data_IF_818343501469
#
_entry.id   IF_818343501469
#
_cell.length_a   1.000
_cell.length_b   1.000
_cell.length_c   1.000
_cell.angle_alpha   90.00
_cell.angle_beta   90.00
_cell.angle_gamma   90.00
#
_symmetry.space_group_name_H-M   'P 1'
#
loop_
_entity.id
_entity.type
_entity.pdbx_description
1 polymer ?
#
# COMPACT_ATOMS: atom_id res chain seq x y z
N UNK A 1 13.75 4.86 -18.08
CA UNK A 1 12.13 4.22 -18.56
C UNK A 1 10.98 5.68 -18.61
N UNK A 2 9.93 6.34 -19.25
CA UNK A 2 9.18 6.84 -18.82
C UNK A 2 7.93 5.93 -17.99
N UNK A 3 7.26 6.81 -17.05
CA UNK A 3 6.07 6.39 -16.06
C UNK A 3 5.05 5.88 -16.98
N UNK A 4 4.71 4.62 -17.19
CA UNK A 4 3.65 3.94 -17.23
C UNK A 4 2.17 5.10 -17.97
N UNK A 5 1.24 5.16 -18.42
CA UNK A 5 0.28 5.78 -18.52
C UNK A 5 -0.97 5.40 -17.92
N UNK A 6 -0.71 4.17 -17.17
CA UNK A 6 -1.28 4.17 -15.77
C UNK A 6 -0.77 4.68 -14.16
N UNK A 7 0.60 5.02 -14.57
CA UNK A 7 1.08 5.60 -13.58
C UNK A 7 0.62 7.10 -13.45
N UNK A 8 0.78 7.22 -14.90
CA UNK A 8 0.57 8.98 -14.92
C UNK A 8 -1.17 9.43 -14.23
N UNK A 9 -1.81 8.61 -15.11
CA UNK A 9 -3.46 8.59 -14.52
C UNK A 9 -3.54 8.46 -13.27
N UNK A 10 -3.60 7.92 -12.43
CA UNK A 10 -2.97 7.41 -11.16
C UNK A 10 -2.87 8.72 -10.05
N UNK A 11 -1.51 9.47 -11.20
CA UNK A 11 -1.16 10.41 -10.20
C UNK A 11 -2.21 12.09 -10.93
N UNK A 12 -2.84 11.84 -11.54
CA UNK A 12 -3.76 13.27 -12.01
C UNK A 12 -5.25 12.72 -11.11
N UNK A 13 -5.53 11.50 -10.95
CA UNK A 13 -6.45 11.31 -10.07
C UNK A 13 -6.79 11.05 -9.19
N UNK A 14 -5.51 11.24 -8.68
CA UNK A 14 -5.02 10.77 -7.01
C UNK A 14 -6.12 12.28 -5.92
N UNK A 15 -6.44 11.90 -4.98
CA UNK A 15 -6.99 12.54 -3.88
C UNK A 15 -5.50 13.05 -2.88
N UNK A 16 -4.63 12.27 -2.61
CA UNK A 16 -3.56 12.25 -1.94
C UNK A 16 -2.65 13.20 -2.33
N UNK A 17 -1.99 14.09 -1.71
CA UNK A 17 -1.00 14.87 -1.76
C UNK A 17 0.50 14.27 -1.75
N UNK A 18 1.58 14.38 -1.97
CA UNK A 18 2.61 14.19 -2.00
C UNK A 18 3.86 14.83 -1.41
N UNK A 19 4.72 14.69 -0.84
CA UNK A 19 5.56 15.03 0.24
C UNK A 19 6.72 14.64 0.49
N UNK A 20 7.97 15.08 0.46
CA UNK A 20 9.79 14.38 0.35
C UNK A 20 9.77 14.19 1.92
N UNK A 21 9.96 12.94 1.92
CA UNK A 21 10.44 12.81 3.38
C UNK A 21 11.70 13.10 3.95
N UNK A 22 11.97 13.82 4.82
CA UNK A 22 12.98 14.66 5.33
C UNK A 22 13.72 15.31 4.35
N UNK A 23 15.18 14.88 4.04
CA UNK A 23 16.09 15.51 3.09
C UNK A 23 16.05 14.32 2.43
N UNK A 24 15.57 13.15 2.07
CA UNK A 24 15.98 12.20 1.06
C UNK A 24 15.34 12.68 0.07
N UNK A 25 15.76 11.71 -0.97
CA UNK A 25 14.67 12.10 -2.68
C UNK A 25 13.20 11.29 -2.57
N UNK A 26 13.12 10.69 -1.65
CA UNK A 26 11.83 10.09 -1.32
C UNK A 26 10.58 10.65 -1.16
N UNK A 27 9.55 10.56 -2.01
CA UNK A 27 8.40 10.79 -2.10
C UNK A 27 7.43 10.20 -1.59
N UNK A 28 6.58 10.08 -0.16
CA UNK A 28 5.44 9.31 -0.18
C UNK A 28 4.22 10.36 -0.38
N UNK A 29 3.20 9.24 -0.30
CA UNK A 29 1.55 9.68 -0.17
C UNK A 29 1.11 10.45 1.19
N UNK A 30 0.18 11.20 1.42
CA UNK A 30 -0.32 11.96 2.25
C UNK A 30 -1.40 11.87 2.65
N UNK A 31 -2.64 11.01 3.51
CA UNK A 31 -1.89 9.94 4.15
C UNK A 31 -1.19 8.96 3.70
N UNK A 32 -0.06 8.32 4.77
CA UNK A 32 0.13 6.74 4.84
C UNK A 32 -0.58 5.94 5.11
N UNK A 33 -0.55 5.06 4.61
CA UNK A 33 -1.80 3.84 5.10
C UNK A 33 -1.66 2.43 5.67
N UNK A 34 -1.80 2.60 7.07
CA UNK A 34 -1.28 1.45 8.22
C UNK A 34 -2.11 0.20 7.60
N UNK A 35 -1.08 -0.97 7.54
CA UNK A 35 -1.93 -2.40 7.44
C UNK A 35 -1.82 -3.00 8.96
N UNK A 36 -1.41 -2.13 9.90
CA UNK A 36 -1.55 -3.19 11.18
C UNK A 36 -2.79 -3.83 11.71
N UNK A 37 -4.13 -3.85 11.07
CA UNK A 37 -5.09 -4.05 11.32
C UNK A 37 -5.08 -5.22 10.28
N UNK A 38 -4.23 -5.75 9.39
CA UNK A 38 -4.27 -6.69 8.70
C UNK A 38 -3.82 -7.80 8.88
N UNK A 39 -3.98 -9.03 9.12
CA UNK A 39 -3.89 -10.33 9.25
C UNK A 39 -5.38 -11.56 9.76
N UNK A 40 -4.61 -12.27 10.80
CA UNK A 40 -5.74 -13.29 11.11
C UNK A 40 -6.56 -13.08 12.60
N UNK A 41 -7.80 -12.51 12.08
CA UNK A 41 -8.59 -12.24 13.19
C UNK A 41 -8.41 -13.08 14.91
N UNK A 42 -8.11 -14.11 14.53
CA UNK A 42 -7.37 -15.33 15.94
C UNK A 42 -6.36 -14.61 16.84
N UNK A 43 -5.52 -13.34 15.86
CA UNK A 43 -4.65 -12.74 17.05
C UNK A 43 -4.87 -11.87 17.52
N UNK A 44 -5.29 -10.75 16.89
CA UNK A 44 -6.41 -9.74 18.26
C UNK A 44 -7.51 -9.50 17.41
N UNK A 45 -8.85 -9.04 18.08
CA UNK A 45 -9.95 -8.69 17.58
C UNK A 45 -10.60 -7.70 16.62
N UNK A 46 -9.53 -6.54 16.51
CA UNK A 46 -9.36 -5.45 15.45
C UNK A 46 -8.82 -6.16 14.27
N UNK A 47 -8.21 -7.24 14.25
CA UNK A 47 -7.08 -7.74 13.02
C UNK A 47 -8.55 -8.06 11.77
N UNK A 48 -8.07 -7.41 10.57
CA UNK A 48 -9.53 -7.76 9.49
C UNK A 48 -8.51 -9.35 8.82
N UNK A 49 -9.25 -9.89 8.14
CA UNK A 49 -9.30 -11.20 7.25
C UNK A 49 -8.28 -10.36 6.00
N UNK A 50 -8.08 -11.24 5.10
CA UNK A 50 -7.55 -10.77 3.59
C UNK A 50 -8.56 -10.25 2.50
N UNK A 51 -10.25 -10.85 3.28
CA UNK A 51 -11.43 -10.87 2.43
C UNK A 51 -11.16 -9.31 2.21
N UNK A 52 -11.43 -9.06 3.91
CA UNK A 52 -11.56 -7.63 4.11
C UNK A 52 -10.56 -6.40 3.76
N UNK A 53 -9.52 -6.71 3.71
CA UNK A 53 -7.69 -5.85 3.72
C UNK A 53 -7.72 -5.33 2.02
N UNK A 54 -8.06 -6.98 1.22
CA UNK A 54 -7.42 -7.00 -0.52
C UNK A 54 -8.77 -5.68 -0.73
N UNK A 55 -10.02 -5.37 -0.75
CA UNK A 55 -10.54 -4.09 -1.29
C UNK A 55 -10.28 -3.06 -0.75
N UNK A 56 -9.74 -2.69 0.71
CA UNK A 56 -9.24 -1.45 0.87
C UNK A 56 -7.81 -0.85 0.81
N UNK A 57 -6.98 -2.14 0.06
CA UNK A 57 -5.68 -1.97 -0.65
C UNK A 57 -5.90 -1.34 -1.97
N UNK A 58 -6.89 -2.17 -2.61
CA UNK A 58 -7.35 -1.66 -4.19
C UNK A 58 -7.91 -0.46 -3.88
N UNK A 59 -8.66 0.29 -3.10
CA UNK A 59 -9.37 1.54 -2.80
C UNK A 59 -8.26 2.67 -2.60
N UNK A 60 -7.52 2.59 -1.52
CA UNK A 60 -6.65 3.06 -1.02
C UNK A 60 -5.56 3.55 -2.64
N UNK A 61 -5.17 2.45 -3.02
CA UNK A 61 -4.29 2.58 -4.25
C UNK A 61 -5.06 3.77 -5.68
N UNK A 62 -6.45 3.09 -5.79
CA UNK A 62 -7.36 4.18 -6.67
C UNK A 62 -7.62 5.48 -6.41
N UNK A 63 -7.36 5.68 -4.95
CA UNK A 63 -7.26 7.19 -4.49
C UNK A 63 -5.68 7.92 -4.55
N UNK A 64 -4.67 6.85 -4.82
CA UNK A 64 -3.43 7.63 -4.95
C UNK A 64 -3.31 7.62 -3.67
N UNK A 65 -3.19 6.54 -2.56
CA UNK A 65 -2.50 6.46 -2.03
C UNK A 65 -1.37 4.90 -1.76
N UNK A 66 -0.29 5.19 -2.19
CA UNK A 66 0.61 3.93 -2.82
C UNK A 66 1.43 4.10 -1.36
N UNK A 67 1.93 5.00 -0.56
CA UNK A 67 2.70 4.61 0.85
C UNK A 67 1.79 3.72 1.67
N UNK A 68 2.35 2.16 2.04
CA UNK A 68 1.75 1.50 2.50
C UNK A 68 2.55 1.17 3.76
N UNK A 69 2.50 1.42 5.03
CA UNK A 69 3.26 0.73 6.31
C UNK A 69 2.69 -0.59 6.64
N UNK A 70 4.00 -1.50 7.01
CA UNK A 70 3.56 -2.61 7.35
C UNK A 70 5.15 -3.31 8.52
N UNK A 71 4.53 -3.95 8.99
CA UNK A 71 5.71 -4.31 10.45
C UNK A 71 5.66 -6.01 9.92
N UNK A 72 7.03 -6.45 9.98
CA UNK A 72 6.90 -8.09 10.41
C UNK A 72 6.46 -8.39 11.55
N UNK A 73 6.27 -7.82 12.84
CA UNK A 73 5.54 -8.42 13.88
C UNK A 73 4.19 -8.51 13.75
N UNK A 74 3.37 -8.04 12.70
CA UNK A 74 1.61 -7.84 12.35
C UNK A 74 1.38 -9.50 11.93
N UNK A 75 1.00 -9.92 12.78
CA UNK A 75 0.17 -11.43 12.45
C UNK A 75 0.48 -12.18 11.99
N UNK A 76 2.20 -12.39 12.78
CA UNK A 76 3.26 -13.04 12.31
C UNK A 76 3.54 -13.62 10.56
N UNK A 77 3.51 -11.84 10.51
CA UNK A 77 4.32 -12.28 8.70
C UNK A 77 2.82 -11.94 7.40
N UNK A 78 1.79 -12.35 8.96
CA UNK A 78 0.27 -12.60 7.60
C UNK A 78 0.26 -11.22 6.86
N UNK A 79 0.48 -9.99 7.11
CA UNK A 79 0.14 -8.58 6.65
C UNK A 79 0.96 -8.51 5.14
N UNK A 80 1.92 -8.93 5.00
CA UNK A 80 3.08 -8.89 4.15
C UNK A 80 2.45 -9.55 3.29
N UNK A 81 2.27 -11.20 3.04
CA UNK A 81 1.50 -11.76 2.27
C UNK A 81 0.12 -11.34 1.37
N UNK A 82 -0.79 -10.59 2.60
CA UNK A 82 -1.99 -10.07 2.18
C UNK A 82 -1.68 -8.48 1.38
N UNK A 83 -0.27 -7.82 1.30
CA UNK A 83 -0.08 -6.78 0.79
C UNK A 83 0.72 -7.46 -0.68
N UNK A 84 1.69 -8.45 -0.68
CA UNK A 84 1.77 -9.22 -1.75
C UNK A 84 0.97 -9.70 -2.34
N UNK A 85 -0.43 -10.37 -2.12
CA UNK A 85 -1.56 -10.73 -3.11
C UNK A 85 -2.13 -9.32 -3.80
N UNK A 86 -2.04 -8.15 -2.96
CA UNK A 86 -3.12 -7.24 -3.36
C UNK A 86 -2.26 -7.17 -4.22
N UNK A 87 -0.83 -6.50 -4.51
CA UNK A 87 0.06 -6.22 -6.11
C UNK A 87 -0.32 -7.15 -7.24
N UNK A 88 -0.24 -8.81 -6.42
CA UNK A 88 -0.30 -9.23 -7.90
C UNK A 88 -2.19 -9.53 -8.33
N UNK A 89 -2.62 -9.42 -7.57
CA UNK A 89 -4.69 -9.45 -7.89
C UNK A 89 -4.54 -8.36 -8.51
N UNK A 90 -4.40 -6.82 -8.22
CA UNK A 90 -4.69 -5.24 -8.67
C UNK A 90 -4.00 -4.76 -9.88
N UNK A 91 -2.64 -6.05 -9.87
CA UNK A 91 -1.57 -5.50 -10.80
C UNK A 91 -1.10 -3.96 -10.85
N UNK A 92 -0.69 -3.57 -9.25
CA UNK A 92 -0.08 -2.69 -8.70
C UNK A 92 1.67 -2.63 -8.98
N UNK A 93 2.09 -1.98 -9.37
CA UNK A 93 3.47 -2.05 -9.62
C UNK A 93 4.61 -2.16 -7.97
N UNK A 94 4.85 -3.01 -7.83
CA UNK A 94 6.25 -2.89 -6.80
C UNK A 94 6.84 -2.48 -7.25
N UNK A 95 7.08 -1.16 -7.52
CA UNK A 95 8.35 -0.39 -7.71
C UNK A 95 9.15 -0.62 -6.67
N UNK A 96 10.55 -1.39 -6.72
CA UNK A 96 11.61 -1.80 -5.83
C UNK A 96 12.26 -0.31 -6.57
N UNK A 97 12.58 0.73 -5.48
CA UNK A 97 13.61 1.79 -6.29
C UNK A 97 15.36 1.03 -6.05
N UNK A 98 15.58 0.08 -7.18
CA UNK A 98 17.06 0.33 -7.14
C UNK A 98 17.51 1.27 -7.67
N UNK A 99 18.72 1.65 -6.33
CA UNK A 99 19.68 2.36 -6.33
C UNK A 99 20.03 2.82 -7.69
#
# INVERSE_FOLDING_TARGET
MPPSEALLKSVQDTKATYRQLGNSGLRVSVPIFGCMSFGDPQWQPWVIDEEAALPLLEAAYKMGVNTWDTANMYSNGKSEEIIGKALEKYNIPATRWSS
#
